data_IF_124536572152
#
_entry.id   IF_124536572152
#
_cell.length_a   1.000
_cell.length_b   1.000
_cell.length_c   1.000
_cell.angle_alpha   90.00
_cell.angle_beta   90.00
_cell.angle_gamma   90.00
#
_symmetry.space_group_name_H-M   'P 1'
#
loop_
_entity.id
_entity.type
_entity.pdbx_description
1 polymer ?
#
# COMPACT_ATOMS: atom_id res chain seq x y z
N UNK A 1 27.87 8.02 9.86
CA UNK A 1 27.79 9.32 9.38
C UNK A 1 26.50 9.18 8.27
N UNK A 2 25.76 9.54 8.00
CA UNK A 2 24.71 9.12 6.14
C UNK A 2 25.76 9.59 5.33
N UNK A 3 25.90 9.20 3.85
CA UNK A 3 26.40 9.55 3.03
C UNK A 3 25.98 10.57 2.15
N UNK A 4 26.74 11.48 2.22
CA UNK A 4 26.50 13.10 2.04
C UNK A 4 26.02 12.87 0.03
N UNK A 5 24.61 13.31 0.09
CA UNK A 5 23.97 13.03 -1.46
C UNK A 5 24.95 13.53 -2.36
N UNK A 6 25.57 13.25 -3.55
CA UNK A 6 25.85 14.32 -5.09
C UNK A 6 25.63 15.11 -5.25
N UNK A 7 26.28 16.37 -5.02
CA UNK A 7 25.87 18.03 -5.58
C UNK A 7 25.16 17.54 -6.64
N UNK A 8 25.45 16.93 -7.32
CA UNK A 8 24.15 16.71 -8.79
C UNK A 8 23.01 16.17 -8.55
N UNK A 9 22.66 15.52 -7.55
CA UNK A 9 21.26 15.08 -7.25
C UNK A 9 20.56 15.69 -6.51
N UNK A 10 21.03 16.33 -5.20
CA UNK A 10 20.87 17.52 -5.24
C UNK A 10 20.23 18.80 -5.78
N UNK A 11 20.38 19.30 -6.84
CA UNK A 11 20.65 20.14 -7.83
C UNK A 11 19.46 19.44 -8.89
N UNK A 12 18.72 18.09 -8.96
CA UNK A 12 17.77 17.52 -9.99
C UNK A 12 16.66 17.15 -8.52
N UNK A 13 16.74 17.26 -7.73
CA UNK A 13 16.29 17.03 -6.75
C UNK A 13 15.37 18.21 -6.44
N UNK A 14 16.04 19.58 -6.39
CA UNK A 14 15.33 20.89 -6.27
C UNK A 14 14.78 21.46 -7.58
N UNK A 15 15.02 20.82 -8.89
CA UNK A 15 14.14 21.20 -9.91
C UNK A 15 13.24 20.33 -10.34
N UNK A 16 13.40 18.98 -10.06
CA UNK A 16 11.80 18.23 -10.16
C UNK A 16 11.20 18.99 -9.02
N UNK A 17 11.50 19.19 -7.86
CA UNK A 17 10.34 19.48 -6.94
C UNK A 17 10.04 21.07 -7.46
N UNK A 18 11.04 22.16 -7.95
CA UNK A 18 9.97 23.12 -8.44
C UNK A 18 9.29 23.15 -9.72
N UNK A 19 9.27 22.02 -10.50
CA UNK A 19 8.77 21.68 -11.37
C UNK A 19 7.43 21.06 -11.24
N UNK A 20 6.85 20.28 -10.04
CA UNK A 20 6.10 19.40 -9.15
C UNK A 20 5.06 20.76 -8.68
N UNK A 21 5.89 21.61 -7.86
CA UNK A 21 4.78 22.60 -7.44
C UNK A 21 4.10 23.60 -8.45
N UNK A 22 5.11 23.85 -9.86
CA UNK A 22 4.37 24.79 -10.58
C UNK A 22 3.28 24.15 -11.06
N UNK A 23 3.43 22.49 -11.22
CA UNK A 23 2.22 21.64 -11.84
C UNK A 23 1.04 21.51 -10.91
N UNK A 24 1.55 21.52 -9.59
CA UNK A 24 0.41 21.17 -8.66
C UNK A 24 -0.57 22.58 -8.37
N UNK A 25 0.47 23.94 -8.28
CA UNK A 25 -0.57 25.08 -8.35
C UNK A 25 -1.22 25.44 -9.74
N UNK A 26 -0.77 24.67 -10.85
CA UNK A 26 -1.73 24.89 -11.63
C UNK A 26 -2.84 24.08 -11.96
N UNK A 27 -3.05 23.02 -11.90
CA UNK A 27 -4.14 21.97 -12.23
C UNK A 27 -4.53 21.98 -10.32
N UNK A 28 -4.36 22.01 -9.39
CA UNK A 28 -4.59 22.07 -8.27
C UNK A 28 -5.49 20.62 -7.61
N UNK A 29 -5.41 19.69 -8.13
CA UNK A 29 -5.35 17.98 -7.67
C UNK A 29 -5.83 17.81 -6.50
N UNK A 30 -6.75 17.25 -6.26
CA UNK A 30 -6.72 16.41 -5.14
C UNK A 30 -5.90 15.30 -4.39
N UNK A 31 -5.19 15.00 -3.47
CA UNK A 31 -4.21 14.60 -3.19
C UNK A 31 -4.18 13.47 -1.84
N UNK A 32 -3.58 12.35 -2.08
CA UNK A 32 -3.87 11.39 -1.01
C UNK A 32 -2.52 11.31 -0.90
N UNK A 33 -2.05 11.24 0.37
CA UNK A 33 -0.73 10.48 1.01
C UNK A 33 -0.98 9.08 1.20
N UNK A 34 0.10 8.66 0.96
CA UNK A 34 -0.29 6.98 2.02
C UNK A 34 1.00 6.68 2.25
N UNK A 35 0.97 6.56 3.63
CA UNK A 35 2.64 5.58 4.28
C UNK A 35 1.89 4.74 5.13
N UNK A 36 3.60 4.22 5.62
CA UNK A 36 3.46 2.85 6.06
C UNK A 36 4.88 1.68 6.22
N UNK A 37 4.92 1.06 7.14
CA UNK A 37 6.21 -0.16 7.05
C UNK A 37 5.95 -0.99 6.16
N UNK A 38 4.53 -1.76 6.07
CA UNK A 38 3.93 -2.63 5.14
C UNK A 38 2.41 -2.40 4.29
N UNK A 39 2.09 -2.17 3.58
CA UNK A 39 0.68 -2.74 2.71
C UNK A 39 0.47 -1.23 2.10
N UNK A 40 1.84 -0.80 2.31
CA UNK A 40 1.72 1.18 1.36
C UNK A 40 1.13 1.09 -0.35
N UNK A 41 2.43 -0.23 -0.81
CA UNK A 41 1.51 -0.42 -2.43
C UNK A 41 0.53 -0.86 -2.61
N UNK A 42 0.05 -1.88 -1.72
CA UNK A 42 -1.37 -2.52 -2.01
C UNK A 42 -2.78 -1.76 -1.51
N UNK A 43 -2.37 -0.89 -0.53
CA UNK A 43 -3.42 0.52 -0.04
C UNK A 43 -3.59 1.05 -1.46
N UNK A 44 -2.39 1.78 -2.04
CA UNK A 44 -1.92 2.80 -3.29
C UNK A 44 -3.15 1.85 -4.44
N UNK A 45 -3.21 0.82 -4.63
CA UNK A 45 -3.80 -0.23 -5.88
C UNK A 45 -4.88 -0.15 -5.16
N UNK A 46 -5.96 -0.62 -4.30
CA UNK A 46 -7.10 -0.02 -3.97
C UNK A 46 -7.84 0.77 -3.79
N UNK A 47 -7.05 1.96 -3.60
CA UNK A 47 -7.50 3.46 -3.00
C UNK A 47 -7.30 3.91 -4.63
N UNK A 48 -6.54 3.83 -5.24
CA UNK A 48 -7.02 3.49 -7.21
C UNK A 48 -7.53 3.01 -8.03
N UNK A 49 -8.20 2.19 -7.36
CA UNK A 49 -8.94 1.06 -7.94
C UNK A 49 -10.80 1.60 -7.67
N UNK A 50 -10.37 2.17 -6.56
CA UNK A 50 -11.37 2.83 -5.75
C UNK A 50 -12.27 3.93 -6.55
N UNK A 51 -11.10 4.78 -6.88
CA UNK A 51 -11.23 6.60 -7.15
C UNK A 51 -11.61 6.05 -8.92
N UNK A 52 -10.87 5.20 -9.52
CA UNK A 52 -10.42 5.36 -11.09
C UNK A 52 -12.19 4.78 -11.60
N UNK A 53 -13.06 4.33 -10.76
CA UNK A 53 -14.50 4.37 -11.17
C UNK A 53 -14.93 5.43 -11.02
N UNK A 54 -14.89 6.99 -10.77
CA UNK A 54 -15.41 8.04 -11.22
C UNK A 54 -13.92 9.10 -11.81
N UNK A 55 -13.05 9.01 -11.10
CA UNK A 55 -11.93 9.72 -11.40
C UNK A 55 -10.82 9.68 -12.59
N UNK A 56 -10.46 10.78 -13.52
CA UNK A 56 -9.31 10.42 -13.74
C UNK A 56 -7.92 10.44 -12.82
N UNK A 57 -7.36 9.23 -12.48
CA UNK A 57 -6.55 9.26 -11.38
C UNK A 57 -5.23 8.73 -11.36
N UNK A 58 -4.03 9.26 -11.28
CA UNK A 58 -2.65 8.88 -11.30
C UNK A 58 -2.02 8.57 -9.77
N UNK A 59 -1.37 7.28 -9.93
CA UNK A 59 -0.90 7.22 -8.80
C UNK A 59 0.98 6.71 -9.21
N UNK A 60 1.65 6.98 -7.86
CA UNK A 60 2.95 6.40 -8.79
C UNK A 60 3.32 5.06 -8.49
N UNK A 61 4.11 4.64 -10.06
CA UNK A 61 4.62 3.46 -10.24
C UNK A 61 5.71 2.78 -9.91
N UNK A 62 5.89 1.63 -9.69
CA UNK A 62 7.23 0.99 -9.21
C UNK A 62 7.49 1.66 -8.12
N UNK A 63 9.20 1.97 -7.38
CA UNK A 63 9.29 2.64 -6.17
C UNK A 63 9.45 4.31 -6.15
N UNK A 64 8.21 5.08 -7.37
CA UNK A 64 8.90 6.70 -7.20
C UNK A 64 7.80 7.23 -6.07
N UNK A 65 8.63 6.66 -4.52
CA UNK A 65 7.99 6.80 -3.18
C UNK A 65 8.70 7.88 -3.05
N UNK A 66 9.93 8.22 -3.49
CA UNK A 66 11.11 9.58 -2.48
C UNK A 66 10.90 10.93 -3.43
N UNK A 67 12.11 11.72 -2.80
CA UNK A 67 12.08 12.82 -3.32
C UNK A 67 12.33 12.94 -4.98
N UNK A 68 12.56 12.06 -5.88
CA UNK A 68 12.22 12.15 -7.03
C UNK A 68 11.25 10.98 -8.10
N UNK A 69 10.83 10.43 -7.43
CA UNK A 69 9.95 9.87 -8.03
C UNK A 69 8.77 9.98 -7.94
N UNK A 70 8.46 11.14 -6.45
CA UNK A 70 6.86 11.67 -6.28
C UNK A 70 7.07 13.09 -7.45
N UNK A 71 7.93 13.57 -7.50
CA UNK A 71 7.77 14.39 -9.04
C UNK A 71 7.64 14.36 -9.90
N UNK A 72 8.39 13.26 -10.48
CA UNK A 72 8.31 12.15 -11.75
C UNK A 72 6.92 11.89 -11.45
N UNK A 73 6.19 11.76 -10.62
CA UNK A 73 4.74 10.66 -11.17
C UNK A 73 3.60 12.14 -10.84
N UNK A 74 4.31 13.19 -10.47
CA UNK A 74 3.26 14.46 -10.51
C UNK A 74 3.58 14.97 -11.80
N UNK A 75 4.56 14.68 -12.57
CA UNK A 75 4.80 15.10 -13.85
C UNK A 75 4.28 14.53 -15.11
N UNK A 76 4.04 13.07 -14.62
CA UNK A 76 3.40 11.49 -15.03
C UNK A 76 4.67 11.34 -15.98
N UNK A 77 5.75 11.11 -15.75
CA UNK A 77 6.90 10.43 -17.10
C UNK A 77 7.72 9.38 -16.15
N UNK A 78 8.32 8.69 -16.78
CA UNK A 78 9.18 8.08 -15.86
C UNK A 78 10.67 8.77 -15.54
N UNK A 79 11.64 8.51 -14.91
CA UNK A 79 13.01 8.77 -14.81
C UNK A 79 13.67 8.54 -15.64
N UNK A 80 14.89 9.53 -15.92
CA UNK A 80 15.64 9.68 -17.27
C UNK A 80 16.92 8.44 -16.80
N UNK A 81 17.10 7.89 -15.52
CA UNK A 81 17.78 6.99 -15.65
C UNK A 81 19.34 7.37 -15.10
N UNK A 82 20.34 6.87 -16.37
CA UNK A 82 21.51 7.58 -16.66
C UNK A 82 21.10 7.90 -18.17
N UNK A 83 20.25 8.04 -18.59
CA UNK A 83 21.04 8.97 -19.72
C UNK A 83 20.00 10.62 -20.39
N UNK A 84 21.46 11.35 -20.27
CA UNK A 84 21.21 12.91 -20.50
C UNK A 84 19.69 13.22 -21.46
N UNK A 85 19.52 12.13 -22.44
CA UNK A 85 18.26 12.93 -23.19
C UNK A 85 16.59 12.55 -22.91
N UNK A 86 17.08 11.01 -22.16
CA UNK A 86 15.91 10.85 -21.50
C UNK A 86 15.68 11.87 -20.18
N UNK A 87 16.57 12.68 -19.53
CA UNK A 87 16.06 13.52 -18.57
C UNK A 87 16.04 15.23 -19.99
N UNK A 88 16.29 15.28 -20.55
CA UNK A 88 15.76 16.23 -21.13
C UNK A 88 14.62 16.05 -21.48
N UNK A 89 13.87 14.91 -22.14
CA UNK A 89 12.47 14.72 -22.35
C UNK A 89 11.69 14.55 -21.32
N UNK A 90 11.92 14.58 -20.41
CA UNK A 90 11.24 14.77 -18.81
C UNK A 90 11.26 16.51 -18.31
N UNK A 91 11.78 17.10 -18.62
CA UNK A 91 12.10 18.18 -18.48
C UNK A 91 11.27 19.03 -19.72
N UNK A 92 11.10 18.51 -20.94
CA UNK A 92 10.67 19.29 -22.06
C UNK A 92 8.88 18.82 -21.25
N UNK A 93 8.42 18.05 -21.22
CA UNK A 93 7.27 17.33 -21.20
C UNK A 93 6.92 17.83 -19.76
N UNK A 94 7.38 18.26 -18.53
CA UNK A 94 7.05 18.99 -17.43
C UNK A 94 6.85 20.72 -18.29
N UNK A 95 7.74 21.19 -19.04
CA UNK A 95 7.59 22.52 -19.25
C UNK A 95 6.04 22.43 -20.61
N UNK A 96 5.48 21.53 -20.68
CA UNK A 96 4.36 21.55 -21.68
C UNK A 96 3.22 21.28 -21.10
N UNK A 97 3.30 21.03 -19.75
CA UNK A 97 2.53 20.14 -18.85
C UNK A 97 2.28 21.60 -18.37
N UNK A 98 3.16 22.48 -18.07
CA UNK A 98 3.26 23.73 -17.42
C UNK A 98 2.55 24.92 -18.38
N UNK A 99 2.86 25.05 -19.58
CA UNK A 99 2.77 26.05 -20.39
C UNK A 99 1.45 25.98 -21.34
N UNK A 100 1.09 24.45 -21.65
CA UNK A 100 -0.06 24.50 -22.12
C UNK A 100 -0.94 23.74 -21.41
N UNK A 101 -2.43 23.80 -21.70
CA UNK A 101 -3.62 23.48 -21.04
C UNK A 101 -3.62 21.76 -21.31
N UNK A 102 -3.10 20.81 -20.78
CA UNK A 102 -3.43 19.62 -20.87
C UNK A 102 -4.56 18.80 -19.83
N UNK A 103 -4.86 17.49 -20.17
CA UNK A 103 -5.81 17.08 -19.72
C UNK A 103 -5.16 16.53 -18.30
N UNK A 104 -5.02 16.94 -17.03
CA UNK A 104 -4.31 16.53 -16.05
C UNK A 104 -5.32 15.61 -15.17
N UNK A 105 -4.62 14.71 -13.98
CA UNK A 105 -5.77 14.09 -13.04
C UNK A 105 -6.04 14.77 -12.32
N UNK A 106 -7.49 14.38 -11.75
CA UNK A 106 -8.01 14.81 -10.95
C UNK A 106 -7.56 14.75 -9.80
N UNK A 107 -6.97 13.36 -9.53
CA UNK A 107 -6.54 12.51 -7.86
C UNK A 107 -5.27 11.93 -8.08
N UNK A 108 -4.67 12.43 -7.27
CA UNK A 108 -3.22 11.95 -7.20
C UNK A 108 -3.42 11.20 -6.44
N UNK A 109 -2.98 9.97 -5.88
CA UNK A 109 -2.68 8.69 -5.20
C UNK A 109 -1.43 8.64 -4.85
N UNK A 110 -0.56 8.87 -4.15
CA UNK A 110 1.23 8.90 -3.71
C UNK A 110 1.70 8.42 -2.58
N UNK A 111 1.74 7.08 -3.16
CA UNK A 111 2.74 6.34 -1.80
C UNK A 111 3.93 7.16 -1.43
N UNK A 112 3.97 7.55 -0.28
CA UNK A 112 5.24 7.78 0.13
C UNK A 112 6.38 7.27 1.05
N UNK A 113 7.16 7.23 0.80
CA UNK A 113 8.40 6.03 1.71
C UNK A 113 9.47 6.96 2.26
N UNK A 114 9.66 6.56 2.98
CA UNK A 114 10.58 6.89 4.43
C UNK A 114 11.72 6.09 4.91
N UNK A 115 12.87 6.78 4.50
CA UNK A 115 14.02 5.27 4.44
C UNK A 115 14.60 6.26 5.93
N UNK A 116 14.83 7.39 6.36
CA UNK A 116 15.08 8.68 7.43
C UNK A 116 14.47 9.25 7.69
N UNK A 117 14.95 9.57 9.24
CA UNK A 117 14.19 10.79 9.71
C UNK A 117 14.02 12.22 9.25
N UNK A 118 12.56 12.62 8.67
CA UNK A 118 12.49 14.20 7.93
C UNK A 118 12.15 13.78 6.69
N UNK A 119 12.01 12.56 5.83
CA UNK A 119 12.07 12.27 4.89
C UNK A 119 10.21 12.76 4.56
N UNK A 120 9.23 11.81 5.35
CA UNK A 120 7.87 11.98 5.29
C UNK A 120 7.86 14.25 5.08
N UNK A 121 8.19 14.79 6.02
CA UNK A 121 8.35 15.80 6.71
C UNK A 121 8.72 16.79 5.45
N UNK A 122 9.79 16.49 4.41
CA UNK A 122 10.37 16.91 3.11
C UNK A 122 9.26 16.57 2.05
N UNK A 123 8.56 15.92 1.86
CA UNK A 123 7.67 15.52 0.69
C UNK A 123 6.59 16.03 1.06
N UNK A 124 5.76 16.21 2.48
CA UNK A 124 4.54 16.94 2.57
C UNK A 124 4.93 18.61 2.95
N UNK A 125 6.55 19.11 2.74
CA UNK A 125 6.40 20.68 2.83
C UNK A 125 5.87 20.84 1.47
N UNK A 126 5.63 20.10 -0.04
CA UNK A 126 5.64 20.95 -1.06
C UNK A 126 4.64 20.16 -2.08
N UNK A 127 3.84 19.22 -1.15
CA UNK A 127 2.78 18.13 -1.42
C UNK A 127 1.63 18.34 -0.51
N UNK A 128 0.73 19.16 -0.82
CA UNK A 128 -0.46 19.25 0.27
C UNK A 128 -1.50 18.16 -0.08
N UNK A 129 -1.61 17.69 0.88
CA UNK A 129 -2.39 16.09 1.10
C UNK A 129 -3.42 16.77 1.29
N UNK A 130 -4.78 16.10 1.25
CA UNK A 130 -6.47 16.31 1.47
C UNK A 130 -5.97 14.81 2.40
N UNK A 131 -6.00 13.65 1.75
CA UNK A 131 -6.21 12.83 3.01
C UNK A 131 -4.89 11.79 3.39
N UNK A 132 -4.52 11.65 4.46
CA UNK A 132 -3.36 10.67 4.86
C UNK A 132 -4.46 9.53 4.83
N UNK A 133 -3.55 8.30 4.77
CA UNK A 133 -3.44 6.92 4.92
C UNK A 133 -2.09 6.63 5.92
N UNK A 134 -2.46 5.57 6.90
CA UNK A 134 -1.67 4.78 7.57
C UNK A 134 -2.04 3.57 7.76
N UNK A 135 -0.49 2.73 6.96
CA UNK A 135 -1.38 1.28 6.90
C UNK A 135 -0.95 0.30 7.43
N UNK A 136 -0.03 0.57 8.22
CA UNK A 136 0.66 -0.42 9.22
C UNK A 136 2.04 0.43 9.92
N UNK A 137 2.77 0.19 11.08
CA UNK A 137 3.63 0.11 11.89
C UNK A 137 4.74 -0.65 11.98
N UNK A 138 5.50 -1.17 12.01
CA UNK A 138 6.46 -1.62 12.11
C UNK A 138 7.54 -1.76 11.79
N UNK A 139 9.02 -2.69 12.98
CA UNK A 139 9.93 -2.61 12.29
C UNK A 139 10.48 -2.51 10.88
N UNK A 140 11.09 -1.15 10.17
CA UNK A 140 11.18 -0.94 8.87
C UNK A 140 12.70 0.01 9.04
N UNK A 141 13.04 -0.17 8.62
CA UNK A 141 14.19 0.84 8.61
C UNK A 141 15.18 1.23 10.00
N UNK A 142 15.31 0.23 10.99
CA UNK A 142 15.43 0.26 12.37
C UNK A 142 17.16 1.11 12.52
N UNK A 143 17.67 0.79 11.36
CA UNK A 143 19.38 1.51 11.65
C UNK A 143 19.53 2.90 11.37
N UNK A 144 18.30 3.42 10.68
CA UNK A 144 18.19 4.56 10.85
C UNK A 144 17.42 5.42 11.48
N UNK A 145 16.11 4.44 12.04
CA UNK A 145 15.57 5.09 13.01
C UNK A 145 15.95 5.06 14.16
N UNK A 146 16.47 3.99 14.85
CA UNK A 146 16.92 3.33 16.01
C UNK A 146 15.56 2.79 17.02
N UNK A 147 14.42 3.33 16.47
CA UNK A 147 13.19 2.82 17.53
C UNK A 147 12.37 2.62 16.47
N UNK A 148 11.02 1.47 16.96
CA UNK A 148 9.95 1.62 15.50
C UNK A 148 9.18 2.95 16.19
N UNK A 149 9.23 3.22 17.79
CA UNK A 149 8.29 4.68 17.72
C UNK A 149 8.54 5.64 17.07
N UNK A 150 10.32 5.63 16.81
CA UNK A 150 10.57 6.68 15.86
C UNK A 150 9.89 6.65 14.52
N UNK A 151 9.85 5.57 14.22
CA UNK A 151 9.74 5.18 13.06
C UNK A 151 7.78 5.38 12.91
N UNK A 152 7.35 5.33 13.73
CA UNK A 152 5.90 5.92 13.84
C UNK A 152 5.50 7.30 14.00
N UNK A 153 5.98 7.76 14.61
CA UNK A 153 6.52 9.25 14.71
C UNK A 153 6.77 9.73 13.33
N UNK A 154 7.92 9.11 12.66
CA UNK A 154 8.25 9.93 11.06
C UNK A 154 6.88 9.48 10.14
N UNK A 155 6.10 8.72 10.21
CA UNK A 155 4.54 8.08 9.15
C UNK A 155 3.77 9.00 10.21
N UNK A 156 3.65 9.32 11.24
CA UNK A 156 2.91 10.33 11.84
C UNK A 156 3.34 11.58 11.07
N UNK A 157 4.10 11.84 11.19
CA UNK A 157 3.72 13.48 10.25
C UNK A 157 3.13 13.40 8.81
N UNK A 158 2.83 12.52 8.18
CA UNK A 158 1.77 12.61 7.53
C UNK A 158 0.44 13.04 7.55
N UNK A 159 0.13 12.70 8.64
CA UNK A 159 -1.54 12.81 9.21
C UNK A 159 -0.98 14.83 9.91
N UNK A 160 0.18 14.65 10.57
CA UNK A 160 0.45 15.89 11.35
C UNK A 160 0.35 17.71 9.75
N UNK A 161 0.66 16.80 8.74
CA UNK A 161 0.75 17.80 7.49
C UNK A 161 -0.40 18.11 7.09
N UNK A 162 -1.24 17.45 7.26
CA UNK A 162 -2.68 17.91 6.64
C UNK A 162 -2.77 19.37 7.44
N UNK A 163 -3.89 19.63 6.37
CA UNK A 163 -4.95 21.05 7.10
C UNK A 163 -5.63 20.82 7.76
N UNK A 164 -6.47 22.08 8.55
CA UNK A 164 -7.75 22.14 8.86
C UNK A 164 -8.71 21.48 8.22
N UNK A 165 -9.52 20.39 8.97
CA UNK A 165 -10.59 19.73 7.93
C UNK A 165 -9.62 18.36 7.13
N UNK A 166 -8.60 18.52 7.34
CA UNK A 166 -7.91 17.14 6.41
C UNK A 166 -8.40 15.71 6.84
N UNK A 167 -8.89 14.41 6.37
CA UNK A 167 -8.89 13.10 6.90
C UNK A 167 -7.82 12.65 7.00
N UNK A 168 -7.69 11.93 8.12
CA UNK A 168 -7.02 10.64 8.20
C UNK A 168 -7.58 9.36 8.53
N UNK A 169 -6.94 8.55 7.38
CA UNK A 169 -7.66 6.98 7.24
C UNK A 169 -6.75 6.15 8.23
N UNK A 170 -7.20 5.71 9.02
CA UNK A 170 -5.80 4.73 10.20
C UNK A 170 -6.11 3.68 10.36
N UNK A 171 -5.27 2.55 10.32
CA UNK A 171 -5.33 1.10 10.73
C UNK A 171 -5.37 1.01 11.91
N UNK A 172 -6.66 0.83 12.94
CA UNK A 172 -7.04 0.87 14.08
C UNK A 172 -6.09 -0.27 15.09
N UNK A 173 -5.67 -1.84 14.08
CA UNK A 173 -5.70 -2.95 14.76
C UNK A 173 -3.95 -2.34 15.40
N UNK A 174 -3.47 -1.44 14.63
CA UNK A 174 -1.70 -0.78 15.31
C UNK A 174 -1.64 -0.18 16.29
N UNK A 175 -1.71 -0.73 17.43
CA UNK A 175 -1.50 -0.10 19.05
C UNK A 175 -0.63 0.92 18.80
N UNK A 176 0.36 1.47 18.12
CA UNK A 176 1.02 2.76 17.94
C UNK A 176 0.39 3.61 16.98
N UNK A 177 -0.35 3.08 16.18
CA UNK A 177 -1.06 3.98 15.59
C UNK A 177 -2.05 4.13 16.37
N UNK A 178 -3.03 3.79 16.84
CA UNK A 178 -4.23 4.02 18.04
C UNK A 178 -3.38 5.06 19.12
N UNK A 179 -2.18 4.58 19.54
CA UNK A 179 -1.94 5.42 20.68
C UNK A 179 -1.56 7.01 19.96
N UNK A 180 -1.17 7.17 19.18
CA UNK A 180 -0.96 8.52 18.36
C UNK A 180 -2.50 9.47 17.59
N UNK A 181 -3.20 8.49 17.23
CA UNK A 181 -4.74 8.68 17.29
C UNK A 181 -5.38 9.69 18.47
N UNK A 182 -4.93 8.81 19.58
CA UNK A 182 -5.25 9.43 21.01
C UNK A 182 -5.36 10.79 21.38
N UNK A 183 -4.24 11.15 20.90
CA UNK A 183 -2.98 12.66 21.47
C UNK A 183 -4.28 13.69 21.06
N UNK A 184 -4.32 14.50 22.28
CA UNK A 184 -5.33 16.13 21.38
C UNK A 184 -4.69 16.79 21.04
N UNK A 185 -3.72 16.74 20.35
CA UNK A 185 -3.11 17.85 19.30
C UNK A 185 -3.61 17.52 17.68
N UNK A 186 -4.73 16.49 17.55
CA UNK A 186 -5.42 16.35 16.45
C UNK A 186 -6.89 16.48 16.30
N UNK A 187 -7.13 17.36 17.39
CA UNK A 187 -8.89 18.03 17.22
C UNK A 187 -9.28 18.21 16.44
N UNK A 188 -8.60 18.77 15.19
CA UNK A 188 -8.74 19.24 14.44
C UNK A 188 -8.97 18.31 12.54
N UNK A 189 -8.12 17.43 12.93
CA UNK A 189 -8.08 16.38 11.80
C UNK A 189 -9.58 15.45 11.89
N UNK A 190 -10.25 15.23 10.81
CA UNK A 190 -11.26 14.18 10.51
C UNK A 190 -10.36 12.34 10.46
N UNK A 191 -11.03 11.55 11.65
CA UNK A 191 -10.48 10.16 11.61
C UNK A 191 -11.48 9.57 10.93
N UNK A 192 -10.70 8.54 9.79
CA UNK A 192 -11.60 7.37 9.97
C UNK A 192 -11.01 6.15 10.15
N UNK A 193 -11.30 5.24 10.90
CA UNK A 193 -10.34 4.18 11.44
C UNK A 193 -10.94 2.94 10.88
N UNK A 194 -10.07 1.93 10.38
CA UNK A 194 -10.09 0.65 9.41
C UNK A 194 -9.61 -0.42 10.08
N UNK A 195 -10.12 -1.54 10.15
CA UNK A 195 -9.48 -2.62 11.28
C UNK A 195 -10.28 -3.98 11.05
N UNK A 196 -9.99 -4.93 12.16
CA UNK A 196 -11.04 -6.05 12.04
C UNK A 196 -11.41 -5.94 13.76
N UNK A 197 -10.69 -4.98 14.53
CA UNK A 197 -11.34 -4.44 16.05
C UNK A 197 -12.35 -3.80 15.57
N UNK A 198 -13.43 -4.44 16.82
CA UNK A 198 -14.66 -3.90 17.32
C UNK A 198 -14.52 -2.27 17.40
N UNK A 199 -13.07 -1.53 17.52
CA UNK A 199 -13.09 -0.67 17.81
C UNK A 199 -12.77 0.39 15.96
N UNK A 200 -12.78 -0.31 15.35
CA UNK A 200 -12.43 0.16 14.03
C UNK A 200 -14.08 0.80 13.21
N UNK A 201 -13.79 1.93 13.02
CA UNK A 201 -15.09 2.97 12.22
C UNK A 201 -15.53 1.90 10.77
N UNK A 202 -14.97 1.35 9.96
CA UNK A 202 -14.55 0.48 8.76
C UNK A 202 -14.42 -0.91 9.05
N UNK A 203 -15.22 -1.40 9.11
CA UNK A 203 -14.83 -3.33 10.04
C UNK A 203 -15.05 -4.57 8.91
N UNK A 204 -13.75 -4.85 8.93
CA UNK A 204 -13.93 -6.21 8.15
C UNK A 204 -14.11 -7.66 9.15
N UNK A 205 -15.09 -7.98 8.92
CA UNK A 205 -15.80 -9.51 9.49
C UNK A 205 -15.82 -10.56 8.62
N UNK A 206 -16.09 -12.15 9.50
CA UNK A 206 -16.16 -13.14 8.51
C UNK A 206 -14.99 -13.50 6.96
N UNK A 207 -13.90 -13.47 6.87
CA UNK A 207 -13.17 -13.59 6.29
C UNK A 207 -13.27 -15.24 5.59
N UNK A 208 -13.89 -15.27 4.28
CA UNK A 208 -13.46 -16.62 3.71
C UNK A 208 -13.22 -16.39 2.33
N UNK A 209 -12.93 -17.82 1.74
CA UNK A 209 -12.21 -17.94 0.20
C UNK A 209 -13.40 -18.37 -0.44
N UNK A 210 -13.44 -17.50 -1.44
CA UNK A 210 -14.09 -17.77 -2.83
C UNK A 210 -13.69 -18.53 -3.56
N UNK A 211 -14.83 -19.87 -4.30
CA UNK A 211 -14.02 -20.39 -5.25
C UNK A 211 -15.01 -19.88 -6.50
N UNK A 212 -14.89 -20.81 -7.56
CA UNK A 212 -14.88 -20.94 -8.96
C UNK A 212 -16.10 -22.67 -8.76
N UNK A 213 -17.37 -22.22 -9.47
CA UNK A 213 -18.26 -23.26 -9.64
C UNK A 213 -19.14 -23.58 -8.09
N UNK A 214 -20.65 -23.08 -8.77
CA UNK A 214 -21.71 -23.85 -7.91
C UNK A 214 -22.55 -24.86 -8.34
N UNK A 215 -21.25 -26.31 -8.72
CA UNK A 215 -22.06 -27.29 -9.38
C UNK A 215 -21.48 -28.43 -8.96
N UNK A 216 -21.99 -29.47 -8.67
CA UNK A 216 -21.41 -30.95 -8.45
C UNK A 216 -20.57 -31.62 -9.43
N UNK A 217 -19.63 -31.21 -9.32
CA UNK A 217 -18.31 -32.02 -10.16
C UNK A 217 -17.43 -31.56 -10.70
N UNK A 218 -17.41 -29.87 -11.10
CA UNK A 218 -16.44 -29.17 -11.20
C UNK A 218 -15.35 -28.95 -9.52
N UNK A 219 -13.91 -29.05 -10.46
CA UNK A 219 -13.06 -28.83 -9.49
C UNK A 219 -13.02 -27.03 -9.35
N UNK A 220 -13.25 -27.20 -8.14
CA UNK A 220 -12.87 -25.34 -6.89
C UNK A 220 -11.52 -25.04 -7.63
N UNK A 221 -11.55 -24.39 -7.70
CA UNK A 221 -10.67 -23.32 -8.36
C UNK A 221 -10.81 -21.87 -7.51
N UNK A 222 -9.70 -21.95 -6.63
CA UNK A 222 -10.13 -20.76 -5.64
C UNK A 222 -9.82 -19.59 -6.95
N UNK A 223 -10.90 -18.61 -6.69
CA UNK A 223 -10.78 -17.02 -6.81
C UNK A 223 -10.14 -15.67 -6.08
N UNK A 224 -10.09 -15.84 -4.64
CA UNK A 224 -9.53 -15.08 -3.67
C UNK A 224 -10.53 -14.87 -2.29
N UNK A 225 -10.65 -14.39 -2.12
CA UNK A 225 -10.89 -13.76 -0.52
C UNK A 225 -12.44 -12.71 -0.53
N UNK A 226 -13.34 -13.23 0.16
CA UNK A 226 -14.16 -12.20 0.58
C UNK A 226 -14.13 -11.98 2.18
N UNK A 227 -14.92 -11.28 2.66
CA UNK A 227 -15.38 -10.13 3.73
C UNK A 227 -16.55 -9.61 4.02
N UNK A 228 -17.35 -9.69 4.91
CA UNK A 228 -18.52 -8.49 5.58
C UNK A 228 -17.51 -7.63 5.78
N UNK A 229 -18.33 -6.60 4.85
CA UNK A 229 -17.98 -5.13 5.33
C UNK A 229 -18.82 -4.39 6.00
N UNK A 230 -18.29 -3.79 7.80
CA UNK A 230 -19.31 -3.17 8.62
C UNK A 230 -18.87 -1.67 8.50
N UNK A 231 -20.02 -0.60 7.97
CA UNK A 231 -20.06 0.70 8.48
C UNK A 231 -21.51 1.10 8.76
N UNK A 232 -21.16 1.66 10.02
CA UNK A 232 -22.50 3.04 10.42
C UNK A 232 -23.65 2.38 10.75
N UNK A 233 -23.80 0.63 11.03
CA UNK A 233 -24.65 -0.73 10.98
C UNK A 233 -25.15 -1.18 9.87
N UNK A 234 -24.04 -0.68 8.33
CA UNK A 234 -24.55 -1.56 7.65
C UNK A 234 -23.81 -2.21 7.20
N UNK A 235 -23.90 -3.52 6.82
CA UNK A 235 -23.31 -4.93 6.35
C UNK A 235 -23.23 -5.20 4.94
N UNK A 236 -22.37 -5.41 4.06
CA UNK A 236 -21.97 -5.66 2.49
C UNK A 236 -21.40 -6.46 2.97
N UNK A 237 -21.49 -7.57 1.90
CA UNK A 237 -20.29 -8.54 1.29
C UNK A 237 -19.25 -7.78 0.44
N UNK A 238 -17.85 -8.27 0.42
CA UNK A 238 -17.00 -7.52 -0.36
C UNK A 238 -16.15 -8.56 -0.82
N UNK A 239 -15.93 -8.84 -2.42
CA UNK A 239 -15.25 -9.89 -2.46
C UNK A 239 -14.10 -9.39 -3.38
N UNK A 240 -12.99 -9.84 -3.26
CA UNK A 240 -11.60 -9.45 -3.61
C UNK A 240 -10.85 -10.91 -4.46
N UNK A 241 -11.01 -10.37 -5.87
CA UNK A 241 -10.52 -11.60 -6.75
C UNK A 241 -9.23 -11.43 -7.12
N UNK A 242 -8.66 -12.78 -6.99
CA UNK A 242 -6.86 -12.97 -6.86
C UNK A 242 -6.21 -12.56 -5.89
N UNK A 243 -7.08 -12.06 -4.64
CA UNK A 243 -6.37 -11.61 -3.16
C UNK A 243 -6.41 -12.88 -2.28
N UNK A 244 -5.74 -13.52 -1.56
CA UNK A 244 -5.71 -14.36 -0.79
C UNK A 244 -5.33 -13.94 0.50
N UNK A 245 -5.24 -13.18 0.83
CA UNK A 245 -4.13 -13.35 2.08
C UNK A 245 -4.72 -11.42 3.43
N UNK A 246 -5.19 -11.68 4.51
CA UNK A 246 -5.76 -10.67 5.07
C UNK A 246 -4.79 -9.53 4.81
N UNK A 247 -3.95 -9.32 4.66
CA UNK A 247 -3.63 -8.01 4.38
C UNK A 247 -4.22 -7.16 3.31
N UNK A 248 -4.12 -8.32 2.21
CA UNK A 248 -5.17 -7.56 1.23
C UNK A 248 -6.65 -7.01 1.47
N UNK A 249 -6.89 -7.33 2.63
CA UNK A 249 -8.18 -7.09 3.21
C UNK A 249 -8.27 -5.56 4.04
N UNK A 250 -6.81 -5.31 4.26
CA UNK A 250 -6.43 -4.13 5.39
C UNK A 250 -5.82 -3.29 3.55
N UNK A 251 -5.84 -3.56 2.60
CA UNK A 251 -5.61 -2.82 1.40
C UNK A 251 -6.96 -2.05 0.60
N UNK A 252 -7.88 -2.88 0.69
CA UNK A 252 -9.15 -3.15 0.15
C UNK A 252 -10.35 -1.95 1.73
N UNK A 253 -10.06 -2.09 3.20
CA UNK A 253 -10.60 -1.45 3.65
C UNK A 253 -9.84 0.24 3.92
N UNK A 254 -8.70 0.31 3.26
CA UNK A 254 -8.17 1.67 2.57
C UNK A 254 -8.73 2.26 1.93
N UNK A 255 -9.23 1.44 0.48
CA UNK A 255 -9.92 1.77 -0.54
C UNK A 255 -11.27 2.34 -0.01
N UNK A 256 -12.23 1.57 0.77
CA UNK A 256 -13.47 1.89 1.64
C UNK A 256 -13.27 3.07 2.14
N UNK A 257 -12.36 3.06 2.96
CA UNK A 257 -12.45 4.93 3.85
C UNK A 257 -11.96 5.80 2.81
N UNK A 258 -11.26 5.78 1.69
CA UNK A 258 -10.99 6.71 0.71
C UNK A 258 -12.70 7.78 -0.58
N UNK A 259 -13.40 5.77 -0.57
CA UNK A 259 -14.22 5.71 -1.35
C UNK A 259 -15.44 7.21 -0.27
N UNK A 260 -15.51 6.29 1.27
CA UNK A 260 -16.33 6.99 1.92
C UNK A 260 -16.06 8.47 2.01
N UNK A 261 -14.91 8.83 2.22
CA UNK A 261 -14.08 10.28 1.57
C UNK A 261 -14.40 10.76 0.48
N UNK A 262 -14.68 10.51 -0.66
CA UNK A 262 -15.09 10.90 -1.66
C UNK A 262 -17.05 10.61 -2.24
N UNK A 263 -17.64 10.45 -1.01
CA UNK A 263 -18.57 10.31 -0.97
C UNK A 263 -19.62 8.90 -2.28
N UNK A 264 -18.74 8.09 -2.27
CA UNK A 264 -19.41 6.77 -2.65
C UNK A 264 -20.13 6.25 -2.21
N UNK A 265 -20.84 5.67 -2.61
CA UNK A 265 -22.36 4.36 -1.38
C UNK A 265 -21.04 3.50 -1.62
N UNK A 266 -21.61 2.37 -0.45
CA UNK A 266 -20.95 1.14 -0.27
C UNK A 266 -21.06 -0.05 -1.57
N UNK A 267 -21.98 0.20 -2.10
CA UNK A 267 -21.93 -0.90 -3.27
C UNK A 267 -21.18 -0.28 -4.32
N UNK A 268 -21.15 0.82 -4.70
CA UNK A 268 -19.93 1.08 -5.82
C UNK A 268 -18.64 0.79 -5.33
N UNK A 269 -18.33 1.04 -4.16
CA UNK A 269 -16.74 0.44 -3.55
C UNK A 269 -16.51 -0.54 -3.99
N UNK A 270 -17.51 -1.40 -3.17
CA UNK A 270 -17.10 -2.92 -3.33
C UNK A 270 -17.37 -3.38 -5.15
N UNK A 271 -18.39 -3.06 -5.57
CA UNK A 271 -18.38 -3.58 -6.95
C UNK A 271 -16.89 -3.09 -7.73
N UNK A 272 -16.31 -2.07 -7.44
CA UNK A 272 -14.74 -1.45 -7.62
C UNK A 272 -13.90 -2.09 -7.14
N UNK A 273 -13.85 -2.93 -5.95
CA UNK A 273 -13.00 -3.84 -4.81
C UNK A 273 -12.71 -5.09 -6.23
N UNK A 274 -13.66 -5.28 -6.46
CA UNK A 274 -14.01 -6.55 -7.30
C UNK A 274 -12.80 -6.67 -8.54
N UNK A 275 -12.67 -5.64 -9.11
CA UNK A 275 -11.27 -5.68 -9.90
C UNK A 275 -9.78 -5.05 -9.02
N UNK A 276 -10.20 -4.93 -7.87
CA UNK A 276 -8.27 -4.81 -7.05
C UNK A 276 -7.52 -6.27 -6.90
N UNK A 277 -6.58 -5.70 -7.80
CA UNK A 277 -5.49 -6.76 -7.80
C UNK A 277 -4.13 -6.23 -6.92
N UNK A 278 -3.64 -7.52 -6.04
CA UNK A 278 -2.49 -6.65 -5.75
C UNK A 278 -1.07 -6.73 -6.67
N UNK A 279 -0.54 -6.22 -7.17
CA UNK A 279 0.84 -6.05 -7.41
C UNK A 279 1.95 -6.97 -7.53
N UNK A 280 2.14 -7.36 -8.23
CA UNK A 280 3.23 -8.70 -8.73
C UNK A 280 3.77 -8.94 -7.63
N UNK A 281 3.83 -10.12 -7.18
CA UNK A 281 4.68 -10.73 -6.43
C UNK A 281 4.08 -10.72 -4.99
N UNK A 282 2.58 -10.24 -4.48
CA UNK A 282 2.12 -10.07 -3.64
C UNK A 282 1.19 -10.82 -3.17
N UNK A 283 1.71 -12.39 -3.02
CA UNK A 283 0.66 -13.27 -2.53
C UNK A 283 -0.34 -13.55 -4.24
N UNK A 284 0.00 -12.93 -5.04
CA UNK A 284 -0.50 -13.11 -6.46
C UNK A 284 -1.37 -14.81 -6.51
N UNK A 285 -2.50 -14.99 -7.03
CA UNK A 285 -2.26 -16.19 -7.52
C UNK A 285 -2.11 -16.33 -9.33
N UNK A 286 -1.38 -17.07 -10.08
CA UNK A 286 -1.42 -17.21 -10.89
C UNK A 286 -0.91 -18.91 -11.72
N UNK A 287 -1.97 -18.99 -12.91
CA UNK A 287 -1.91 -20.73 -13.05
C UNK A 287 -1.05 -21.32 -13.49
N UNK A 288 -0.58 -22.45 -13.11
CA UNK A 288 0.61 -23.18 -13.62
C UNK A 288 0.72 -23.95 -14.50
N UNK A 289 1.55 -24.63 -14.77
CA UNK A 289 1.42 -26.01 -15.29
C UNK A 289 0.37 -27.09 -14.96
N UNK A 290 -0.03 -28.11 -15.91
CA UNK A 290 -1.22 -29.08 -15.59
C UNK A 290 -1.99 -28.73 -14.41
N UNK A 291 -2.93 -28.24 -14.50
CA UNK A 291 -3.65 -27.49 -13.24
C UNK A 291 -3.42 -27.07 -12.21
N UNK A 292 -1.81 -26.89 -12.19
CA UNK A 292 -1.53 -26.15 -10.92
C UNK A 292 -1.73 -24.48 -10.49
N UNK A 293 -1.38 -24.59 -9.62
CA UNK A 293 -1.98 -22.91 -9.07
C UNK A 293 -0.47 -22.57 -7.96
N UNK A 294 0.02 -21.35 -8.65
CA UNK A 294 1.06 -20.85 -7.95
C UNK A 294 0.72 -19.34 -6.57
N UNK A 295 0.93 -19.31 -5.69
CA UNK A 295 0.72 -18.37 -4.82
C UNK A 295 1.92 -17.63 -5.08
N UNK A 296 2.43 -16.59 -5.91
CA UNK A 296 3.78 -15.47 -5.96
C UNK A 296 3.61 -14.42 -5.33
N UNK A 297 4.48 -14.81 -3.89
CA UNK A 297 4.98 -13.72 -3.47
C UNK A 297 6.71 -13.02 -2.94
N UNK A 298 6.97 -13.02 -4.32
CA UNK A 298 8.62 -13.08 -4.63
C UNK A 298 9.06 -11.68 -4.71
N UNK A 299 7.90 -10.40 -4.26
CA UNK A 299 8.60 -9.43 -4.31
C UNK A 299 9.85 -9.28 -3.71
N UNK A 300 9.76 -9.63 -1.95
CA UNK A 300 10.22 -9.26 -0.96
C UNK A 300 9.90 -10.06 0.13
N UNK A 301 10.83 -10.54 1.05
CA UNK A 301 10.40 -11.37 1.77
C UNK A 301 10.68 -11.31 3.36
N UNK A 302 10.28 -11.62 4.17
CA UNK A 302 10.14 -11.04 5.71
C UNK A 302 9.78 -12.28 6.40
N UNK A 303 10.36 -12.69 7.62
CA UNK A 303 9.34 -13.30 9.13
C UNK A 303 8.11 -13.48 8.37
N UNK A 304 7.14 -12.38 9.01
CA UNK A 304 6.12 -11.91 9.24
C UNK A 304 5.43 -12.29 7.95
N UNK A 305 5.85 -11.80 6.77
CA UNK A 305 5.12 -11.94 5.49
C UNK A 305 5.33 -13.87 4.86
N UNK A 306 6.35 -14.14 4.78
CA UNK A 306 6.53 -15.37 4.88
C UNK A 306 5.57 -16.30 5.73
N UNK A 307 5.15 -15.97 7.17
CA UNK A 307 4.76 -16.59 7.97
C UNK A 307 3.03 -16.60 7.33
N UNK A 308 2.72 -15.63 6.87
CA UNK A 308 1.36 -15.37 6.21
C UNK A 308 1.27 -15.73 5.16
N UNK A 309 2.19 -16.01 4.37
CA UNK A 309 2.28 -16.32 3.24
C UNK A 309 2.26 -18.17 3.37
N UNK A 310 2.26 -18.88 4.18
CA UNK A 310 2.57 -20.48 4.66
C UNK A 310 1.19 -20.63 5.22
N UNK A 311 0.49 -19.86 5.73
CA UNK A 311 -0.46 -19.40 6.36
C UNK A 311 -2.23 -19.71 5.44
N UNK A 312 -1.79 -18.66 4.38
CA UNK A 312 -2.52 -19.01 3.13
C UNK A 312 -2.78 -20.17 2.32
N UNK A 313 -1.15 -20.71 2.07
CA UNK A 313 -0.90 -22.22 1.80
C UNK A 313 -2.02 -23.46 2.58
N UNK A 314 -1.44 -23.30 3.62
CA UNK A 314 -2.99 -24.12 4.52
C UNK A 314 -3.75 -24.30 4.51
N UNK A 315 -4.64 -23.40 4.55
CA UNK A 315 -5.48 -23.07 4.21
C UNK A 315 -6.47 -23.32 3.26
N UNK A 316 -5.71 -22.68 1.85
CA UNK A 316 -6.55 -23.52 0.80
C UNK A 316 -6.29 -24.89 0.36
N UNK A 317 -7.94 -25.04 -0.04
CA UNK A 317 -7.68 -26.54 -0.57
C UNK A 317 -6.99 -26.75 -2.11
N UNK A 318 -6.65 -27.78 -1.63
CA UNK A 318 -5.38 -28.68 -2.42
C UNK A 318 -4.64 -30.07 -2.00
N UNK A 319 -4.61 -31.42 -2.97
CA UNK A 319 -4.31 -32.53 -2.72
C UNK A 319 -2.89 -32.17 -2.57
N UNK A 320 -2.02 -31.54 -2.82
CA UNK A 320 -1.00 -31.15 -2.81
C UNK A 320 -0.49 -29.87 -2.49
N UNK A 321 0.01 -29.63 -1.93
CA UNK A 321 0.95 -27.86 -1.28
C UNK A 321 2.76 -28.57 -1.24
N UNK A 322 3.27 -27.50 -2.03
CA UNK A 322 4.79 -27.17 -1.89
C UNK A 322 4.65 -25.67 -1.68
N UNK A 323 5.81 -25.69 -0.65
CA UNK A 323 6.44 -24.12 -0.26
C UNK A 323 7.67 -24.28 -0.79
N UNK A 324 7.94 -23.15 -1.67
CA UNK A 324 8.89 -22.81 -1.81
C UNK A 324 9.52 -21.36 -1.52
N UNK A 325 10.52 -21.42 -0.57
CA UNK A 325 11.08 -20.69 0.08
C UNK A 325 12.48 -19.77 -0.15
N UNK A 326 12.70 -18.85 -0.45
CA UNK A 326 14.13 -18.15 -0.44
C UNK A 326 14.67 -17.45 0.91
N UNK A 327 16.04 -17.08 0.63
CA UNK A 327 16.41 -16.12 1.56
C UNK A 327 15.53 -14.74 2.32
N UNK A 328 15.02 -14.65 3.29
CA UNK A 328 14.89 -13.11 3.51
C UNK A 328 16.43 -11.94 4.00
N UNK A 329 16.60 -10.66 3.09
CA UNK A 329 17.99 -10.21 3.29
C UNK A 329 17.24 -9.26 4.18
N UNK A 330 18.15 -8.14 4.61
CA UNK A 330 17.78 -7.49 5.19
C UNK A 330 17.54 -7.33 6.87
N UNK A 331 17.67 -8.61 7.32
CA UNK A 331 17.03 -8.53 8.61
C UNK A 331 18.38 -8.14 9.86
N UNK A 332 19.90 -8.41 9.11
CA UNK A 332 20.61 -7.75 10.48
C UNK A 332 20.97 -8.79 11.51
N UNK A 333 21.18 -8.40 12.50
CA UNK A 333 21.37 -9.38 13.53
C UNK A 333 20.30 -10.30 14.19
N UNK A 334 18.77 -9.88 13.46
CA UNK A 334 18.19 -11.11 13.31
C UNK A 334 17.52 -12.01 12.48
N UNK A 335 18.73 -12.19 11.43
CA UNK A 335 19.10 -13.09 10.45
C UNK A 335 18.14 -14.82 10.86
N UNK A 336 19.28 -14.87 11.73
CA UNK A 336 18.70 -16.29 11.93
C UNK A 336 17.68 -16.77 13.09
N UNK A 337 17.32 -16.05 13.43
CA UNK A 337 15.83 -16.09 14.75
C UNK A 337 14.86 -16.00 13.54
N UNK A 338 14.97 -14.92 12.51
CA UNK A 338 13.71 -14.50 11.43
C UNK A 338 13.69 -16.03 10.92
N UNK A 339 14.51 -16.57 10.50
CA UNK A 339 14.52 -17.72 9.27
C UNK A 339 14.29 -19.61 10.05
N UNK A 340 14.80 -18.93 11.13
CA UNK A 340 13.99 -19.82 12.54
C UNK A 340 12.64 -19.91 12.87
N UNK A 341 12.03 -18.99 12.84
CA UNK A 341 10.87 -18.82 12.78
C UNK A 341 9.80 -18.98 11.64
N UNK A 342 10.32 -18.81 10.50
CA UNK A 342 9.69 -19.40 9.44
C UNK A 342 9.41 -20.79 9.71
N UNK A 343 10.61 -21.21 9.42
CA UNK A 343 10.87 -22.51 9.88
C UNK A 343 9.92 -23.28 10.74
N UNK A 344 10.09 -23.06 11.99
CA UNK A 344 9.07 -23.44 12.83
C UNK A 344 7.25 -23.51 12.29
N UNK A 345 7.38 -22.20 11.95
CA UNK A 345 5.89 -21.94 10.99
C UNK A 345 5.45 -23.33 10.08
N UNK A 346 6.17 -23.00 9.37
CA UNK A 346 6.43 -24.20 8.57
C UNK A 346 6.22 -25.81 9.04
N UNK A 347 6.76 -25.95 10.12
CA UNK A 347 6.71 -27.63 10.77
C UNK A 347 5.38 -27.45 11.07
N UNK A 348 4.68 -26.44 12.09
CA UNK A 348 3.55 -26.71 12.34
C UNK A 348 2.26 -27.14 11.66
N UNK A 349 2.45 -26.46 10.14
CA UNK A 349 1.52 -26.68 8.90
C UNK A 349 1.29 -27.81 8.26
N UNK A 350 2.89 -28.48 8.26
CA UNK A 350 2.92 -29.07 7.36
C UNK A 350 2.25 -30.62 7.91
N UNK A 351 1.59 -30.88 8.95
CA UNK A 351 0.65 -31.91 8.65
C UNK A 351 -0.54 -32.10 8.44
N UNK A 352 -0.53 -30.93 6.95
CA UNK A 352 -1.73 -30.98 6.49
C UNK A 352 -1.18 -31.59 4.69
N UNK A 353 -0.21 -32.47 4.36
CA UNK A 353 0.54 -32.44 3.07
C UNK A 353 1.03 -31.09 2.05
N UNK A 354 2.21 -30.62 3.24
CA UNK A 354 2.80 -29.29 2.81
C UNK A 354 3.98 -30.23 2.47
N UNK A 355 5.03 -29.89 1.36
CA UNK A 355 5.94 -30.02 0.96
C UNK A 355 7.15 -29.25 0.88
N UNK A 356 8.20 -28.74 1.56
CA UNK A 356 9.25 -28.17 1.33
C UNK A 356 10.38 -28.15 -0.12
#
# INVERSE_FOLDING_TARGET
MAPVKPKKLRILERLLRFLAVLILKKYNPRIIGITGSVGKTSAKDAVYTVLAARFRVRKNEKNYNNEIGLPLTIIGVEGGESSLWKWAGVFAKAAGVIIFPVEYPEVLVLEMGADRPGDIKYLTSFIKCELAIITDISGSHLEFFGSIDKVAEEKWTLVESLGENGTAIVNIDNARIAKLRSLKKHEKINFLTFGFSDMADIRADDIFYNYTGEGNGEEKEIKGIGFKLSWKGTNLPVRLNGVLARHGVYAALSGVGVGLAFQFNLVEIAGALENFSMSPGRLNLIPGVRGSMLIDDTYNSSPVSAEAALEVLKNIKAERRIAVLGDMLELGTDTEAGHRAVARKFLEIKKGNIFF
#
